data_IF_986072223793
#
_entry.id   IF_986072223793
#
_cell.length_a   1.000
_cell.length_b   1.000
_cell.length_c   1.000
_cell.angle_alpha   90.00
_cell.angle_beta   90.00
_cell.angle_gamma   90.00
#
_symmetry.space_group_name_H-M   'P 1'
#
loop_
_entity.id
_entity.type
_entity.pdbx_description
1 polymer ?
#
# COMPACT_ATOMS: atom_id res chain seq x y z
N UNK A 1 22.66 16.22 -4.08
CA UNK A 1 21.22 15.43 -2.79
C UNK A 1 21.47 14.46 -3.40
N UNK A 2 21.82 13.34 -2.18
CA UNK A 2 22.11 11.73 -2.54
C UNK A 2 20.71 11.47 -1.76
N UNK A 3 20.17 10.24 -2.59
CA UNK A 3 19.25 9.55 -2.12
C UNK A 3 19.42 8.21 -0.69
N UNK A 4 18.82 8.20 -0.01
CA UNK A 4 18.68 6.81 0.87
C UNK A 4 17.72 5.51 0.58
N UNK A 5 18.65 4.61 0.33
CA UNK A 5 17.97 3.30 0.59
C UNK A 5 18.27 2.34 1.34
N UNK A 6 17.01 1.94 1.69
CA UNK A 6 17.05 1.23 2.54
C UNK A 6 16.99 -0.28 2.16
N UNK A 7 17.72 -1.67 2.35
CA UNK A 7 17.38 -3.12 1.68
C UNK A 7 17.34 -3.79 2.89
N UNK A 8 16.36 -4.51 3.17
CA UNK A 8 15.81 -5.76 4.28
C UNK A 8 15.34 -6.68 3.53
N UNK A 9 15.95 -7.85 4.19
CA UNK A 9 15.67 -9.30 4.28
C UNK A 9 14.23 -9.41 4.82
N UNK A 10 13.74 -9.91 4.06
CA UNK A 10 12.54 -10.64 4.87
C UNK A 10 11.70 -11.98 3.59
N UNK A 11 11.98 -13.18 4.70
CA UNK A 11 11.89 -14.33 3.96
C UNK A 11 10.18 -14.76 3.74
N UNK A 12 9.90 -14.25 4.30
CA UNK A 12 8.44 -14.62 3.80
C UNK A 12 7.20 -13.67 3.73
N UNK A 13 6.25 -13.70 3.55
CA UNK A 13 4.64 -12.91 3.72
C UNK A 13 3.84 -13.32 5.10
N UNK A 14 4.42 -13.84 5.69
CA UNK A 14 3.61 -14.00 7.11
C UNK A 14 3.92 -12.05 7.60
N UNK A 15 2.50 -11.63 8.44
CA UNK A 15 2.49 -10.48 8.52
C UNK A 15 3.14 -10.07 9.49
N UNK A 16 3.30 -10.45 10.59
CA UNK A 16 4.10 -9.64 11.57
C UNK A 16 5.79 -9.53 10.77
N UNK A 17 5.95 -10.58 10.42
CA UNK A 17 7.52 -10.75 9.67
C UNK A 17 7.39 -9.12 8.75
N UNK A 18 6.57 -9.03 7.98
CA UNK A 18 6.49 -7.96 6.94
C UNK A 18 6.07 -6.57 7.83
N UNK A 19 5.48 -6.51 8.44
CA UNK A 19 5.06 -5.48 9.53
C UNK A 19 6.29 -5.33 10.14
N UNK A 20 6.76 -6.27 10.74
CA UNK A 20 8.22 -5.54 11.52
C UNK A 20 9.62 -5.04 10.83
N UNK A 21 9.24 -5.51 9.48
CA UNK A 21 10.77 -5.40 8.40
C UNK A 21 10.34 -4.07 8.02
N UNK A 22 8.92 -3.79 7.52
CA UNK A 22 8.60 -2.77 6.98
C UNK A 22 8.99 -1.46 8.27
N UNK A 23 8.44 -1.59 9.30
CA UNK A 23 8.80 -0.79 10.82
C UNK A 23 10.32 -0.26 10.73
N UNK A 24 10.88 -1.51 10.52
CA UNK A 24 12.56 -1.44 10.63
C UNK A 24 12.79 -0.40 9.51
N UNK A 25 12.48 -0.29 8.31
CA UNK A 25 12.80 -0.11 7.42
C UNK A 25 12.19 1.34 7.47
N UNK A 26 11.40 1.96 7.70
CA UNK A 26 11.00 3.20 8.01
C UNK A 26 11.86 3.62 8.85
N UNK A 27 11.67 3.32 10.39
CA UNK A 27 12.43 3.68 11.19
C UNK A 27 14.38 4.21 10.73
N UNK A 28 14.58 3.56 9.89
CA UNK A 28 16.10 3.45 9.06
C UNK A 28 15.79 4.88 8.20
N UNK A 29 14.96 4.69 7.64
CA UNK A 29 14.83 6.27 6.93
C UNK A 29 14.62 7.78 7.36
N UNK A 30 14.44 7.60 8.73
CA UNK A 30 14.36 8.47 9.59
C UNK A 30 12.59 8.68 10.25
N UNK A 31 11.63 7.92 9.88
CA UNK A 31 10.67 7.89 10.02
C UNK A 31 9.82 8.67 9.03
N UNK A 32 8.19 8.42 9.79
CA UNK A 32 7.25 9.01 8.75
C UNK A 32 7.37 10.14 8.15
N UNK A 33 7.25 10.91 9.71
CA UNK A 33 7.55 12.44 9.86
C UNK A 33 8.73 13.20 8.69
N UNK A 34 9.62 12.14 8.12
CA UNK A 34 10.88 12.96 7.20
C UNK A 34 9.93 12.93 5.69
N UNK A 35 8.86 11.66 5.43
CA UNK A 35 8.17 12.06 4.11
C UNK A 35 6.89 12.26 4.15
N UNK A 36 6.11 12.78 5.38
CA UNK A 36 4.27 12.84 5.58
C UNK A 36 4.15 13.89 6.57
N UNK A 37 3.03 14.54 5.80
CA UNK A 37 2.16 15.53 7.21
C UNK A 37 1.06 14.97 7.77
N UNK A 38 0.78 15.22 8.69
CA UNK A 38 -0.32 14.25 9.64
C UNK A 38 -1.78 14.80 8.72
N UNK A 39 -1.86 16.29 8.19
CA UNK A 39 -2.80 16.79 7.95
C UNK A 39 -2.84 16.45 6.21
N UNK A 40 -2.14 15.58 5.15
CA UNK A 40 -2.00 15.04 4.19
C UNK A 40 -2.95 14.43 4.02
N UNK A 41 -3.48 14.13 2.94
CA UNK A 41 -4.49 12.82 2.08
C UNK A 41 -3.30 12.06 1.02
N UNK A 42 -3.17 10.90 1.81
CA UNK A 42 -2.29 9.24 1.68
C UNK A 42 -2.78 8.49 0.48
N UNK A 43 -2.36 8.94 -0.61
CA UNK A 43 -2.34 7.74 -1.61
C UNK A 43 -1.71 6.32 -1.62
N UNK A 44 -1.94 5.07 -1.29
CA UNK A 44 -1.11 3.94 -1.79
C UNK A 44 -1.34 3.54 -2.90
N UNK A 45 -0.41 3.41 -3.65
CA UNK A 45 -0.61 2.60 -4.95
C UNK A 45 0.02 1.23 -5.10
N UNK A 46 -0.45 0.37 -5.00
CA UNK A 46 0.16 -1.08 -5.21
C UNK A 46 0.26 -1.13 -6.26
N UNK A 47 1.12 -2.31 -7.03
CA UNK A 47 0.84 -2.64 -8.19
C UNK A 47 -0.32 -3.39 -8.80
N UNK A 48 -1.37 -3.33 -9.46
CA UNK A 48 -2.53 -3.83 -9.28
C UNK A 48 -2.90 -4.10 -10.58
N UNK A 49 -1.94 -5.37 -11.46
CA UNK A 49 -1.84 -5.13 -13.24
C UNK A 49 -3.35 -5.79 -13.52
N UNK A 50 -3.91 -6.85 -13.49
CA UNK A 50 -4.92 -7.70 -13.41
C UNK A 50 -4.91 -8.90 -12.27
N UNK A 51 -6.58 -9.24 -12.40
CA UNK A 51 -6.71 -10.23 -11.04
C UNK A 51 -5.68 -11.59 -11.86
N UNK A 52 -5.35 -11.94 -10.38
CA UNK A 52 -4.27 -13.13 -10.29
C UNK A 52 -4.24 -13.53 -8.80
N UNK A 53 -3.61 -14.94 -8.76
CA UNK A 53 -3.76 -15.01 -7.48
C UNK A 53 -2.40 -15.09 -6.67
N UNK A 54 -2.22 -14.75 -5.66
CA UNK A 54 -1.09 -14.02 -4.62
C UNK A 54 -0.15 -14.78 -4.80
N UNK A 55 -0.05 -15.84 -4.86
CA UNK A 55 1.05 -16.74 -5.38
C UNK A 55 2.05 -16.60 -6.93
N UNK A 56 1.29 -16.24 -7.67
CA UNK A 56 1.88 -15.85 -9.12
C UNK A 56 2.37 -14.87 -9.03
N UNK A 57 2.35 -13.79 -7.88
CA UNK A 57 3.48 -12.51 -7.86
C UNK A 57 3.16 -11.55 -8.64
N UNK A 58 1.98 -11.72 -9.74
CA UNK A 58 1.52 -10.24 -10.38
C UNK A 58 1.67 -9.28 -9.79
N UNK A 59 1.08 -8.86 -8.39
CA UNK A 59 0.17 -8.16 -8.00
C UNK A 59 1.15 -7.98 -6.61
N UNK A 60 1.25 -6.50 -5.63
CA UNK A 60 1.56 -6.22 -4.65
C UNK A 60 1.06 -7.42 -3.41
N UNK A 61 1.55 -8.04 -3.33
CA UNK A 61 1.32 -8.69 -2.03
C UNK A 61 0.58 -8.23 -1.09
N UNK A 62 -0.71 -8.78 -0.36
CA UNK A 62 -1.89 -8.25 0.46
C UNK A 62 -1.09 -7.79 1.98
N UNK A 63 -0.29 -8.43 2.18
CA UNK A 63 0.70 -8.04 3.96
C UNK A 63 1.50 -7.33 3.43
N UNK A 64 1.31 -6.92 2.49
CA UNK A 64 3.04 -5.54 2.34
C UNK A 64 1.76 -4.09 2.57
N UNK A 65 0.73 -4.65 1.41
CA UNK A 65 -0.37 -3.57 1.56
C UNK A 65 -0.89 -3.09 3.21
N UNK A 66 -1.20 -4.70 3.78
CA UNK A 66 -1.55 -4.43 5.23
C UNK A 66 -0.58 -3.58 6.13
N UNK A 67 0.89 -4.25 6.13
CA UNK A 67 1.84 -3.59 6.95
C UNK A 67 1.84 -2.18 7.17
N UNK A 68 2.31 -1.68 5.98
CA UNK A 68 2.06 0.00 5.43
C UNK A 68 0.86 0.63 6.19
N UNK A 69 -0.26 -0.13 6.05
CA UNK A 69 -1.58 0.52 6.62
C UNK A 69 -1.07 0.48 7.98
N UNK A 70 -1.55 -0.58 8.40
CA UNK A 70 -1.02 -0.86 9.79
C UNK A 70 -0.21 0.57 10.26
N UNK A 71 1.26 1.09 9.80
CA UNK A 71 2.34 1.46 10.61
C UNK A 71 1.36 2.70 10.07
N UNK A 72 1.13 3.19 9.24
CA UNK A 72 0.35 4.63 8.68
C UNK A 72 -0.90 5.30 10.17
N UNK A 73 -1.50 4.17 9.81
CA UNK A 73 -2.57 4.11 11.35
C UNK A 73 -2.24 3.98 12.94
N UNK A 74 -1.19 3.36 13.37
CA UNK A 74 -0.10 3.76 14.18
C UNK A 74 -0.14 4.74 14.72
N UNK A 75 0.55 6.03 13.36
CA UNK A 75 1.35 6.82 13.86
C UNK A 75 -0.03 8.00 13.71
N UNK A 76 -1.04 7.57 13.03
CA UNK A 76 -1.84 8.70 13.13
C UNK A 76 -2.68 8.96 11.97
N UNK A 77 -1.74 8.82 10.98
CA UNK A 77 -2.33 8.96 9.53
C UNK A 77 -3.78 8.44 9.42
N UNK A 78 -4.54 9.47 9.37
CA UNK A 78 -6.15 8.92 9.22
C UNK A 78 -6.56 8.81 7.65
N UNK A 79 -6.32 10.20 6.87
CA UNK A 79 -6.76 10.33 5.47
C UNK A 79 -5.76 9.41 4.65
N UNK A 80 -6.47 7.71 4.41
CA UNK A 80 -5.90 6.79 3.47
C UNK A 80 -6.90 6.49 2.37
N UNK A 81 -6.37 6.23 1.78
CA UNK A 81 -7.25 5.85 0.17
C UNK A 81 -5.59 4.63 -0.56
N UNK A 82 -6.31 3.77 -1.13
CA UNK A 82 -5.55 2.83 -1.91
C UNK A 82 -6.15 2.39 -3.39
N UNK A 83 -5.46 2.61 -4.17
CA UNK A 83 -5.30 2.02 -6.07
C UNK A 83 -4.81 2.04 -6.86
N UNK A 84 -4.86 1.89 -7.84
CA UNK A 84 -4.09 1.83 -8.87
C UNK A 84 -4.76 1.89 -9.95
N UNK A 85 -4.33 2.14 -11.66
CA UNK A 85 -4.71 2.24 -12.75
C UNK A 85 -4.61 0.50 -13.26
N UNK A 86 -5.30 0.05 -13.05
CA UNK A 86 -5.49 -1.63 -13.71
C UNK A 86 -5.69 -1.49 -14.73
N UNK A 87 -5.02 -2.32 -15.81
CA UNK A 87 -4.53 -2.93 -17.03
C UNK A 87 -6.42 -3.90 -17.96
N UNK A 88 -6.71 -4.81 -16.58
CA UNK A 88 -8.21 -4.85 -16.63
C UNK A 88 -8.64 -5.03 -15.73
N UNK A 89 -9.50 -4.55 -15.86
CA UNK A 89 -10.99 -5.03 -14.46
C UNK A 89 -10.20 -3.45 -13.67
N UNK A 90 -11.40 -3.49 -12.66
CA UNK A 90 -11.30 -2.37 -12.02
C UNK A 90 -10.18 -2.71 -10.32
N UNK A 91 -9.71 -1.82 -9.64
CA UNK A 91 -8.86 -1.59 -8.63
C UNK A 91 -9.50 -2.76 -7.75
N UNK A 92 -10.89 -2.27 -7.30
CA UNK A 92 -11.58 -3.26 -6.27
C UNK A 92 -11.94 -4.69 -6.65
N UNK A 93 -12.19 -5.19 -7.78
CA UNK A 93 -12.19 -6.61 -8.29
C UNK A 93 -10.78 -6.91 -8.73
N UNK A 94 -9.88 -6.40 -8.56
CA UNK A 94 -8.33 -7.29 -8.48
C UNK A 94 -7.76 -7.70 -7.02
N UNK A 95 -7.67 -6.80 -6.40
CA UNK A 95 -8.27 -6.66 -4.76
C UNK A 95 -9.21 -8.00 -4.15
N UNK A 96 -10.59 -8.13 -4.45
CA UNK A 96 -11.45 -9.26 -3.98
C UNK A 96 -10.86 -10.18 -4.01
N UNK A 97 -10.39 -10.55 -5.03
CA UNK A 97 -9.17 -12.19 -5.73
C UNK A 97 -8.59 -12.54 -4.32
N UNK A 98 -8.03 -11.44 -3.85
CA UNK A 98 -7.08 -11.36 -2.59
C UNK A 98 -7.16 -11.14 -1.19
N UNK A 99 -8.74 -10.62 -1.13
CA UNK A 99 -8.69 -10.49 0.48
C UNK A 99 -8.52 -8.46 0.66
N UNK A 100 -8.00 -8.20 0.13
CA UNK A 100 -6.86 -6.60 0.53
C UNK A 100 -7.99 -5.82 0.21
N UNK A 101 -9.53 -5.79 -0.56
CA UNK A 101 -10.25 -5.15 -0.43
C UNK A 101 -10.87 -4.94 0.90
N UNK A 102 -11.73 -6.21 1.44
CA UNK A 102 -11.90 -6.05 3.32
C UNK A 102 -10.91 -5.51 3.94
N UNK A 103 -9.80 -6.26 4.29
CA UNK A 103 -8.79 -5.73 4.70
C UNK A 103 -8.50 -4.16 5.12
N UNK A 104 -8.74 -3.29 3.88
CA UNK A 104 -8.68 -2.38 3.62
C UNK A 104 -10.30 -1.42 4.12
N UNK A 105 -10.86 -2.05 3.77
CA UNK A 105 -12.42 -1.72 4.36
C UNK A 105 -12.06 -1.70 6.31
N UNK A 106 -11.57 -2.63 6.77
CA UNK A 106 -11.29 -3.08 8.21
C UNK A 106 -10.54 -1.88 8.68
N UNK A 107 -9.60 -1.33 8.11
CA UNK A 107 -8.95 -0.61 8.15
C UNK A 107 -9.44 0.87 7.96
N UNK A 108 -10.87 1.12 7.55
CA UNK A 108 -10.60 2.34 6.79
C UNK A 108 -10.61 3.28 6.00
N UNK A 109 -9.80 1.95 5.10
CA UNK A 109 -8.98 2.69 3.77
C UNK A 109 -9.88 3.20 2.25
N UNK A 110 -9.66 4.18 1.73
CA UNK A 110 -10.79 4.23 0.87
C UNK A 110 -10.10 3.41 -0.39
N UNK A 111 -11.37 3.03 -1.23
CA UNK A 111 -10.55 2.08 -2.41
C UNK A 111 -10.97 3.17 -4.19
N UNK A 112 -10.04 3.56 -4.66
CA UNK A 112 -10.02 4.23 -5.76
C UNK A 112 -9.61 3.77 -6.74
N UNK A 113 -10.64 4.01 -7.76
CA UNK A 113 -10.40 3.76 -9.19
C UNK A 113 -9.51 4.30 -10.22
N UNK A 114 -8.18 4.57 -10.80
CA UNK A 114 -7.91 5.50 -11.75
C UNK A 114 -8.51 5.97 -13.05
N UNK A 115 -9.13 4.73 -13.31
CA UNK A 115 -9.79 4.99 -14.23
C UNK A 115 -11.33 5.61 -14.44
N UNK A 116 -11.79 5.67 -13.06
CA UNK A 116 -12.92 6.44 -13.04
C UNK A 116 -13.02 8.28 -12.56
N UNK A 117 -11.42 8.68 -12.70
CA UNK A 117 -10.72 10.01 -12.63
C UNK A 117 -10.82 11.17 -13.80
N UNK A 118 -10.51 12.18 -13.04
CA UNK A 118 -10.54 13.15 -14.69
C UNK A 118 -8.70 13.15 -15.00
N UNK A 119 -8.44 13.57 -16.39
CA UNK A 119 -7.19 14.00 -16.72
C UNK A 119 -7.05 15.14 -17.11
N UNK A 120 -6.09 15.68 -16.33
CA UNK A 120 -5.75 17.02 -16.11
C UNK A 120 -4.37 17.34 -16.91
N UNK A 121 -4.04 18.05 -17.87
CA UNK A 121 -2.89 18.62 -18.34
C UNK A 121 -2.30 19.48 -17.74
N UNK A 122 -0.86 19.54 -17.95
CA UNK A 122 -0.01 20.30 -17.42
C UNK A 122 0.66 21.19 -18.66
#
# INVERSE_FOLDING_TARGET
MKSEVVILSCESYEEELVYNTLKKGIALLGGWETFLKKEEKILLKPNLVRKAEVERAVITHPAVVKGIVRLLKEEGYVQLSCGDSCGVGSAKKVMEGTGMDQMLEDYGVTIVDFNEGSTVSY
#
